data_IF_460204606819
#
_entry.id   IF_460204606819
#
_cell.length_a   1.000
_cell.length_b   1.000
_cell.length_c   1.000
_cell.angle_alpha   90.00
_cell.angle_beta   90.00
_cell.angle_gamma   90.00
#
_symmetry.space_group_name_H-M   'P 1'
#
loop_
_entity.id
_entity.type
_entity.pdbx_description
1 polymer ?
#
# COMPACT_ATOMS: atom_id res chain seq x y z
N UNK A 1 -53.87 42.26 -0.07
CA UNK A 1 -52.92 42.38 -0.75
C UNK A 1 -51.80 40.60 -0.13
N UNK A 2 -51.61 40.26 -0.90
CA UNK A 2 -51.03 38.67 -0.72
C UNK A 2 -49.27 38.53 -1.28
N UNK A 3 -48.53 39.08 -0.64
CA UNK A 3 -47.11 38.79 -0.71
C UNK A 3 -46.65 37.14 -0.68
N UNK A 4 -46.13 37.11 -2.21
CA UNK A 4 -45.65 35.68 -2.62
C UNK A 4 -44.65 35.36 -2.20
N UNK A 5 -44.67 34.72 -1.42
CA UNK A 5 -43.35 33.78 -0.99
C UNK A 5 -42.79 33.13 -1.89
N UNK A 6 -41.74 33.77 -3.21
CA UNK A 6 -41.26 33.14 -3.96
C UNK A 6 -40.03 32.32 -3.43
N UNK A 7 -40.07 31.08 -2.90
CA UNK A 7 -39.43 30.12 -2.37
C UNK A 7 -37.97 30.06 -3.02
N UNK A 8 -36.93 30.81 -2.45
CA UNK A 8 -35.77 30.73 -3.09
C UNK A 8 -35.37 29.09 -2.84
N UNK A 9 -34.99 28.32 -4.05
CA UNK A 9 -34.61 26.87 -3.97
C UNK A 9 -32.97 27.38 -3.87
N UNK A 10 -32.55 27.16 -2.40
CA UNK A 10 -31.48 27.02 -1.99
C UNK A 10 -30.56 26.05 -2.69
N UNK A 11 -29.77 26.33 -4.14
CA UNK A 11 -28.62 25.65 -4.76
C UNK A 11 -28.00 24.55 -3.75
N UNK A 12 -27.33 25.70 -2.49
CA UNK A 12 -26.55 24.92 -1.73
C UNK A 12 -26.89 23.45 -0.99
N UNK A 13 -25.89 22.49 -1.19
CA UNK A 13 -26.06 21.14 -1.30
C UNK A 13 -25.04 21.24 0.21
N UNK A 14 -25.95 20.56 0.94
CA UNK A 14 -26.01 19.94 2.72
C UNK A 14 -25.46 19.05 2.64
N UNK A 15 -24.04 18.43 3.24
CA UNK A 15 -24.01 17.17 3.51
C UNK A 15 -23.31 17.04 4.86
N UNK A 16 -24.06 16.26 5.45
CA UNK A 16 -24.17 15.42 6.68
C UNK A 16 -22.98 14.80 6.76
N UNK A 17 -22.44 14.41 8.10
CA UNK A 17 -21.68 13.29 8.29
C UNK A 17 -21.93 12.23 9.10
N UNK A 18 -22.47 11.43 8.30
CA UNK A 18 -22.82 9.90 8.90
C UNK A 18 -21.80 8.95 8.28
N UNK A 19 -21.72 7.70 9.04
CA UNK A 19 -20.80 6.30 8.74
C UNK A 19 -21.63 5.78 9.00
N UNK A 20 -22.31 4.98 7.72
CA UNK A 20 -22.82 3.23 7.50
C UNK A 20 -21.88 2.68 7.59
N UNK A 21 -22.03 1.47 8.02
CA UNK A 21 -20.75 -0.06 7.88
C UNK A 21 -20.65 -0.56 6.51
N UNK A 22 -19.45 -0.75 5.64
CA UNK A 22 -19.01 -0.92 4.65
C UNK A 22 -19.97 -2.32 4.60
N UNK A 23 -20.90 -2.35 3.36
CA UNK A 23 -21.14 -3.84 3.30
C UNK A 23 -21.07 -4.19 1.92
N UNK A 24 -20.47 -3.43 1.09
CA UNK A 24 -20.30 -3.91 -0.34
C UNK A 24 -19.18 -3.26 -1.03
N UNK A 25 -17.59 -3.01 -0.25
CA UNK A 25 -16.88 -2.09 -0.32
C UNK A 25 -15.50 -2.62 -1.23
N UNK A 26 -15.21 -2.84 -2.00
CA UNK A 26 -13.77 -2.84 -2.45
C UNK A 26 -12.93 -2.56 -2.84
N UNK A 27 -11.55 -2.43 -2.42
CA UNK A 27 -10.40 -1.39 -2.59
C UNK A 27 -9.91 -1.05 -4.31
N UNK A 28 -10.55 -2.74 -4.79
CA UNK A 28 -10.03 -3.03 -6.28
C UNK A 28 -11.12 -2.00 -7.30
N UNK A 29 -11.95 -1.23 -6.56
CA UNK A 29 -13.40 -0.34 -7.31
C UNK A 29 -12.98 1.23 -6.81
N UNK A 30 -12.32 1.68 -5.57
CA UNK A 30 -11.75 2.51 -5.14
C UNK A 30 -10.37 3.34 -5.68
N UNK A 31 -9.37 2.06 -5.62
CA UNK A 31 -8.33 2.74 -6.14
C UNK A 31 -8.41 3.28 -7.79
N UNK A 32 -8.30 4.39 -8.27
CA UNK A 32 -8.34 4.39 -9.33
C UNK A 32 -7.55 3.37 -10.55
N UNK A 33 -7.95 3.12 -11.80
CA UNK A 33 -7.19 2.36 -12.71
C UNK A 33 -6.14 2.68 -13.06
N UNK A 34 -5.67 4.60 -13.27
CA UNK A 34 -4.84 4.90 -13.55
C UNK A 34 -3.62 5.03 -12.38
N UNK A 35 -4.09 4.94 -11.60
CA UNK A 35 -3.05 5.28 -9.94
C UNK A 35 -1.63 4.71 -10.35
N UNK A 36 -0.94 5.52 -9.64
CA UNK A 36 0.84 4.97 -9.95
C UNK A 36 0.42 3.58 -9.32
N UNK A 37 0.30 3.27 -8.33
CA UNK A 37 0.76 1.79 -7.52
C UNK A 37 0.12 0.67 -8.67
N UNK A 38 -0.62 1.03 -9.27
CA UNK A 38 -1.26 0.23 -10.42
C UNK A 38 -0.47 -0.10 -11.36
N UNK A 39 0.05 0.90 -11.62
CA UNK A 39 0.93 0.95 -12.93
C UNK A 39 2.44 0.33 -12.60
N UNK A 40 2.60 0.09 -10.89
CA UNK A 40 3.98 0.19 -10.48
C UNK A 40 3.83 -1.43 -10.66
N UNK A 41 2.42 -2.15 -9.94
CA UNK A 41 2.37 -3.59 -9.28
C UNK A 41 2.31 -4.19 -10.70
N UNK A 42 2.04 -3.36 -12.25
CA UNK A 42 2.11 -4.22 -13.35
C UNK A 42 3.31 -4.12 -13.70
N UNK A 43 4.15 -3.51 -13.45
CA UNK A 43 5.69 -3.36 -13.88
C UNK A 43 6.53 -4.21 -13.55
N UNK A 44 6.11 -4.35 -12.16
CA UNK A 44 7.51 -5.08 -11.60
C UNK A 44 7.12 -6.47 -10.92
N UNK A 45 7.56 -7.70 -11.44
CA UNK A 45 7.38 -8.53 -10.65
C UNK A 45 8.47 -8.89 -9.71
N UNK A 46 7.74 -8.89 -7.73
CA UNK A 46 8.94 -9.10 -7.50
C UNK A 46 8.92 -10.83 -6.78
N UNK A 47 8.35 -11.43 -7.36
CA UNK A 47 8.05 -12.89 -7.18
C UNK A 47 9.55 -13.45 -6.71
N UNK A 48 10.27 -13.06 -7.26
CA UNK A 48 12.02 -13.40 -7.22
C UNK A 48 12.45 -13.17 -5.72
N UNK A 49 12.32 -12.40 -4.99
CA UNK A 49 12.19 -11.92 -3.66
C UNK A 49 12.37 -13.03 -3.07
N UNK A 50 11.46 -14.18 -3.07
CA UNK A 50 11.18 -16.00 -2.35
C UNK A 50 12.38 -16.42 -2.31
N UNK A 51 13.19 -16.24 -3.39
CA UNK A 51 14.35 -17.10 -3.54
C UNK A 51 15.79 -16.17 -2.93
N UNK A 52 15.36 -14.85 -2.78
CA UNK A 52 16.05 -14.28 -2.49
C UNK A 52 16.62 -14.66 -0.92
N UNK A 53 15.26 -14.81 0.12
CA UNK A 53 15.55 -14.43 1.28
C UNK A 53 14.83 -16.27 1.80
N UNK A 54 14.68 -17.02 1.12
CA UNK A 54 14.13 -18.40 1.35
C UNK A 54 15.49 -18.66 2.35
N UNK A 55 16.42 -18.96 2.76
CA UNK A 55 17.77 -19.05 3.69
C UNK A 55 17.26 -18.52 4.74
N UNK A 56 16.63 -17.57 4.87
CA UNK A 56 16.31 -16.37 6.49
C UNK A 56 14.99 -16.84 7.12
N UNK A 57 14.23 -18.34 6.49
CA UNK A 57 13.49 -18.91 6.85
C UNK A 57 13.47 -19.92 7.66
N UNK A 58 13.11 -20.16 8.91
CA UNK A 58 12.27 -21.87 9.54
C UNK A 58 11.71 -22.04 8.83
N UNK A 59 11.35 -23.39 8.72
CA UNK A 59 10.51 -24.47 7.79
C UNK A 59 9.29 -24.39 9.31
N UNK A 60 9.13 -24.24 10.46
CA UNK A 60 8.18 -24.05 10.96
C UNK A 60 8.31 -22.87 12.02
N UNK A 61 7.31 -22.13 12.53
CA UNK A 61 7.18 -21.22 13.62
C UNK A 61 5.66 -19.75 13.53
N UNK A 62 5.61 -19.21 13.62
CA UNK A 62 5.20 -17.57 13.24
C UNK A 62 5.16 -17.52 12.42
N UNK A 63 4.19 -17.11 10.74
CA UNK A 63 4.49 -16.76 9.85
C UNK A 63 4.88 -15.09 10.30
N UNK A 64 6.12 -14.84 9.23
CA UNK A 64 6.04 -13.18 9.14
C UNK A 64 6.02 -12.45 8.18
N UNK A 65 5.89 -11.23 8.24
CA UNK A 65 4.92 -10.37 6.90
C UNK A 65 5.83 -11.38 5.48
N UNK A 66 5.04 -11.18 4.56
CA UNK A 66 5.30 -11.93 3.31
C UNK A 66 6.78 -11.20 2.86
N UNK A 67 7.56 -11.41 2.00
CA UNK A 67 8.82 -10.93 1.42
C UNK A 67 8.34 -9.75 0.58
N UNK A 68 7.18 -10.29 -0.23
CA UNK A 68 7.09 -9.29 -1.53
C UNK A 68 6.28 -7.99 -0.70
N UNK A 69 5.39 -7.94 0.03
CA UNK A 69 5.09 -7.14 1.03
C UNK A 69 5.99 -6.33 1.61
N UNK A 70 6.97 -6.63 2.24
CA UNK A 70 8.23 -6.02 2.85
C UNK A 70 8.77 -5.22 1.57
N UNK A 71 8.87 -5.31 0.66
CA UNK A 71 10.09 -5.02 -0.54
C UNK A 71 9.30 -4.09 -1.29
N UNK A 72 7.98 -4.54 -1.16
CA UNK A 72 6.47 -3.09 -1.62
C UNK A 72 6.57 -2.18 -1.02
N UNK A 73 6.57 -2.57 0.61
CA UNK A 73 6.43 -1.43 1.89
C UNK A 73 8.25 -0.38 1.06
N UNK A 74 9.52 -1.21 1.12
CA UNK A 74 10.53 -0.59 0.80
C UNK A 74 10.58 0.40 -0.39
N UNK A 75 9.66 0.26 -1.56
CA UNK A 75 9.49 1.00 -2.65
C UNK A 75 8.38 2.07 -2.54
N UNK A 76 7.58 1.82 -1.74
CA UNK A 76 6.81 3.13 -1.07
C UNK A 76 7.69 4.03 -0.04
N UNK A 77 8.68 3.52 0.51
CA UNK A 77 9.13 4.52 1.09
C UNK A 77 9.90 5.09 0.14
N UNK A 78 10.88 4.72 -0.97
CA UNK A 78 11.40 5.32 -1.88
C UNK A 78 10.84 6.07 -2.70
N UNK A 79 9.93 5.72 -3.56
CA UNK A 79 8.99 6.44 -4.42
C UNK A 79 8.42 8.07 -3.57
N UNK A 80 8.16 7.68 -2.27
CA UNK A 80 7.24 9.08 -1.58
C UNK A 80 8.43 9.56 -0.43
N UNK A 81 9.60 9.32 -0.67
CA UNK A 81 10.84 10.38 0.25
C UNK A 81 10.01 9.81 1.76
N UNK A 82 9.62 8.51 2.05
CA UNK A 82 9.64 8.45 3.63
C UNK A 82 10.78 7.73 4.11
N UNK A 83 11.25 8.63 5.07
CA UNK A 83 12.56 7.74 5.80
C UNK A 83 12.11 7.07 7.18
N UNK A 84 10.56 7.04 7.43
CA UNK A 84 10.38 6.36 8.56
C UNK A 84 9.29 5.32 9.02
N UNK A 85 9.68 4.00 9.24
CA UNK A 85 8.73 3.00 9.34
C UNK A 85 7.09 3.46 9.95
N UNK A 86 7.31 4.30 10.84
CA UNK A 86 6.07 4.72 11.69
C UNK A 86 5.08 5.13 10.83
N UNK A 87 6.04 6.39 10.29
CA UNK A 87 5.18 6.80 9.32
C UNK A 87 4.76 6.49 7.95
N UNK A 88 5.39 5.36 6.97
CA UNK A 88 4.87 4.51 6.59
C UNK A 88 3.53 3.69 6.87
N UNK A 89 3.83 2.99 7.85
CA UNK A 89 2.65 2.01 8.61
C UNK A 89 1.24 2.99 8.78
N UNK A 90 1.62 4.28 9.12
CA UNK A 90 0.36 5.10 8.91
C UNK A 90 -0.36 5.70 7.72
N UNK A 91 0.68 5.63 7.18
CA UNK A 91 -0.14 6.47 5.27
C UNK A 91 -0.68 4.86 4.97
N UNK A 92 0.06 3.31 5.15
CA UNK A 92 -0.38 2.50 4.65
C UNK A 92 -2.09 2.14 5.53
N UNK A 93 -2.17 2.66 7.07
CA UNK A 93 -3.25 2.54 7.34
C UNK A 93 -4.81 3.83 6.25
N UNK A 94 -4.29 4.69 6.30
CA UNK A 94 -4.93 5.88 5.90
C UNK A 94 -5.01 5.61 4.61
N UNK A 95 -4.06 5.53 3.82
CA UNK A 95 -4.43 5.82 2.07
C UNK A 95 -4.60 4.13 1.42
N UNK A 96 -5.85 4.26 0.82
CA UNK A 96 -6.21 3.27 0.38
C UNK A 96 -5.59 2.62 -1.06
N UNK A 97 -5.18 3.19 -1.58
CA UNK A 97 -3.64 3.04 -2.78
C UNK A 97 -2.50 2.33 -2.17
N UNK A 98 -2.09 2.81 -1.32
CA UNK A 98 -0.99 2.62 -0.65
C UNK A 98 -1.33 0.98 -0.33
N UNK A 99 -2.22 0.77 0.48
CA UNK A 99 -2.78 -0.39 0.89
C UNK A 99 -3.34 -0.83 -0.08
N UNK A 100 -3.74 -1.35 -0.88
CA UNK A 100 -4.58 -1.43 -2.27
C UNK A 100 -2.95 -2.37 -2.83
N UNK A 101 -1.81 -1.52 -3.10
CA UNK A 101 -0.67 -2.03 -3.34
C UNK A 101 -0.11 -2.97 -2.81
N UNK A 102 -0.16 -2.92 -1.38
CA UNK A 102 0.68 -3.88 -0.59
C UNK A 102 -0.66 -4.80 -0.35
N UNK A 103 -1.24 -4.80 -1.24
CA UNK A 103 -2.28 -6.30 -0.82
C UNK A 103 -2.93 -6.20 0.32
N UNK A 104 -3.50 -5.57 1.26
CA UNK A 104 -4.29 -5.67 2.67
C UNK A 104 -5.63 -5.27 2.06
N UNK A 105 -6.80 -6.09 2.94
CA UNK A 105 -8.24 -5.27 2.89
C UNK A 105 -8.19 -4.75 3.76
N UNK A 106 -9.35 -3.82 3.96
CA UNK A 106 -10.05 -2.74 4.44
C UNK A 106 -9.61 -3.30 6.09
N UNK A 107 -10.75 -3.96 6.30
CA UNK A 107 -10.59 -4.78 7.70
C UNK A 107 -9.06 -6.04 8.26
N UNK A 108 -8.42 -6.17 7.07
CA UNK A 108 -7.32 -6.62 7.61
C UNK A 108 -6.03 -5.96 8.32
N UNK A 109 -5.52 -6.86 9.63
CA UNK A 109 -4.81 -5.89 10.76
C UNK A 109 -3.26 -5.74 9.40
N UNK A 110 -2.94 -4.36 9.96
CA UNK A 110 -1.72 -4.19 9.36
C UNK A 110 -0.50 -4.75 10.29
N UNK A 111 0.55 -5.05 9.62
CA UNK A 111 1.82 -5.16 10.31
C UNK A 111 2.40 -3.98 11.14
N UNK A 112 3.08 -4.53 12.27
CA UNK A 112 3.52 -3.35 13.17
C UNK A 112 4.90 -2.96 12.53
N UNK A 113 5.63 -1.10 12.12
CA UNK A 113 6.84 -1.37 12.36
C UNK A 113 7.87 -1.62 12.73
N UNK A 114 7.40 -2.31 14.27
CA UNK A 114 8.78 -2.86 14.77
C UNK A 114 9.42 -4.19 13.75
N UNK A 115 8.37 -4.77 13.49
CA UNK A 115 8.46 -6.28 12.30
C UNK A 115 8.88 -5.60 11.26
N UNK A 116 9.36 -4.64 10.22
CA UNK A 116 9.62 -3.85 9.45
C UNK A 116 11.45 -3.70 9.76
N UNK A 117 11.51 -3.26 10.97
CA UNK A 117 12.82 -2.89 10.86
C UNK A 117 13.66 -4.13 11.80
N UNK A 118 12.99 -5.30 12.14
CA UNK A 118 13.34 -6.42 12.47
C UNK A 118 13.80 -7.11 10.91
N UNK A 119 13.10 -7.22 10.11
CA UNK A 119 13.18 -7.51 8.89
C UNK A 119 14.85 -7.14 8.25
N UNK A 120 14.52 -6.21 8.05
CA UNK A 120 15.69 -4.95 7.35
C UNK A 120 16.88 -5.59 8.13
N UNK A 121 16.60 -5.74 9.37
CA UNK A 121 18.26 -5.90 9.77
C UNK A 121 18.62 -8.00 9.90
N UNK A 122 17.37 -8.52 9.25
CA UNK A 122 17.68 -10.25 9.27
C UNK A 122 17.76 -10.30 7.47
N UNK A 123 17.75 -9.10 6.68
CA UNK A 123 18.17 -9.31 5.35
C UNK A 123 19.48 -8.84 5.03
N UNK A 124 19.71 -7.84 6.06
CA UNK A 124 21.09 -7.12 5.74
C UNK A 124 21.39 -6.15 4.44
N UNK A 125 22.33 -5.64 3.94
CA UNK A 125 22.52 -5.05 2.92
C UNK A 125 22.56 -5.72 1.63
N UNK A 126 23.18 -6.73 1.36
CA UNK A 126 23.17 -7.83 0.35
C UNK A 126 22.01 -7.96 -0.25
N UNK A 127 21.04 -8.66 0.79
CA UNK A 127 19.79 -8.68 -0.37
C UNK A 127 18.76 -7.73 -0.64
N UNK A 128 19.34 -6.49 0.11
CA UNK A 128 18.52 -5.08 -0.31
C UNK A 128 19.43 -4.53 -1.86
N UNK A 129 21.11 -4.98 -1.93
CA UNK A 129 21.55 -4.73 -3.32
C UNK A 129 21.09 -5.38 -4.21
N UNK A 130 20.89 -6.82 -4.18
CA UNK A 130 20.47 -7.77 -5.31
C UNK A 130 18.93 -7.73 -5.71
N UNK A 131 17.81 -6.90 -4.86
CA UNK A 131 17.01 -6.44 -4.62
C UNK A 131 16.32 -5.37 -5.87
N UNK A 132 17.66 -4.07 -5.04
CA UNK A 132 17.44 -3.18 -6.65
C UNK A 132 18.31 -3.54 -7.95
N UNK A 133 19.13 -4.15 -7.81
CA UNK A 133 19.71 -4.72 -9.03
C UNK A 133 19.21 -5.51 -9.64
N UNK A 134 17.88 -6.63 -9.20
CA UNK A 134 17.01 -7.27 -9.94
C UNK A 134 15.66 -6.03 -10.85
N UNK A 135 15.41 -5.42 -9.73
CA UNK A 135 14.38 -4.17 -10.07
C UNK A 135 15.34 -2.92 -11.46
N UNK A 136 16.49 -2.87 -11.28
CA UNK A 136 16.60 -1.95 -12.27
C UNK A 136 17.24 -2.76 -13.79
N UNK A 137 17.44 -4.17 -13.60
CA UNK A 137 17.43 -4.89 -14.72
C UNK A 137 15.97 -4.81 -15.49
N UNK A 138 14.96 -5.16 -14.34
CA UNK A 138 13.35 -5.45 -15.06
C UNK A 138 13.00 -3.86 -15.65
N UNK A 139 13.49 -3.12 -15.08
CA UNK A 139 13.08 -1.56 -15.60
C UNK A 139 14.19 -1.76 -17.33
N UNK A 140 15.13 -2.07 -17.19
CA UNK A 140 16.11 -1.92 -18.82
C UNK A 140 14.78 -2.71 -19.65
N UNK A 141 14.33 -4.02 -19.14
CA UNK A 141 14.12 -5.07 -20.21
C UNK A 141 12.62 -4.45 -20.80
N UNK A 142 12.13 -3.69 -19.52
CA UNK A 142 10.54 -3.30 -20.30
C UNK A 142 10.76 -2.12 -20.92
N UNK A 143 11.77 -1.88 -22.04
CA UNK A 143 12.13 -0.81 -22.88
C UNK A 143 11.31 -1.00 -24.29
#
# INVERSE_FOLDING_TARGET
MQWGRGGARTMMGFKERAFAPLVAVSLEELVPQDHFYRHLQKALDLSFVYDHVRGHYAVAGRPSIDPVVFFKLQLVMFFEDIRSERLLMRQVADRLSVRWYVGYELDEPLPDHSTLSKIRTRYGLEIFRRFFETIVEQCRQAK
#
